data_IF_751324137803
#
_entry.id   IF_751324137803
#
_cell.length_a   1.000
_cell.length_b   1.000
_cell.length_c   1.000
_cell.angle_alpha   90.00
_cell.angle_beta   90.00
_cell.angle_gamma   90.00
#
_symmetry.space_group_name_H-M   'P 1'
#
loop_
_entity.id
_entity.type
_entity.pdbx_description
1 polymer ?
#
# COMPACT_ATOMS: atom_id res chain seq x y z
N UNK A 1 -16.28 -24.56 -7.56
CA UNK A 1 -15.30 -24.16 -8.54
C UNK A 1 -13.82 -23.72 -7.59
N UNK A 2 -12.64 -24.09 -8.33
CA UNK A 2 -11.15 -24.00 -7.73
C UNK A 2 -11.46 -22.55 -7.12
N UNK A 3 -10.75 -22.17 -6.13
CA UNK A 3 -10.49 -20.93 -5.74
C UNK A 3 -9.36 -20.37 -6.49
N UNK A 4 -9.14 -18.68 -6.78
CA UNK A 4 -8.34 -18.32 -7.95
C UNK A 4 -6.94 -17.61 -6.46
N UNK A 5 -5.95 -18.10 -6.90
CA UNK A 5 -4.86 -18.15 -6.42
C UNK A 5 -4.81 -16.34 -5.75
N UNK A 6 -5.63 -15.53 -5.69
CA UNK A 6 -5.25 -14.33 -5.12
C UNK A 6 -6.45 -14.26 -3.91
N UNK A 7 -7.42 -15.68 -4.00
CA UNK A 7 -8.36 -15.62 -2.65
C UNK A 7 -7.48 -16.10 -1.96
N UNK A 8 -6.82 -17.79 -2.25
CA UNK A 8 -5.88 -18.40 -1.31
C UNK A 8 -4.74 -17.58 -0.41
N UNK A 9 -4.10 -16.31 -1.29
CA UNK A 9 -3.25 -15.48 -0.76
C UNK A 9 -4.30 -14.09 0.08
N UNK A 10 -5.10 -14.17 0.00
CA UNK A 10 -6.10 -12.98 0.61
C UNK A 10 -6.42 -13.75 2.16
N UNK A 11 -6.87 -15.31 1.99
CA UNK A 11 -7.32 -15.95 3.16
C UNK A 11 -6.00 -15.94 4.02
N UNK A 12 -4.50 -16.35 3.02
CA UNK A 12 -3.72 -16.52 3.81
C UNK A 12 -2.96 -15.37 5.04
N UNK A 13 -2.83 -14.55 4.40
CA UNK A 13 -2.71 -13.28 4.85
C UNK A 13 -3.76 -12.56 6.10
N UNK A 14 -4.83 -12.98 5.81
CA UNK A 14 -6.15 -12.62 6.73
C UNK A 14 -5.91 -13.26 8.09
N UNK A 15 -5.54 -14.32 7.58
CA UNK A 15 -5.42 -15.55 8.96
C UNK A 15 -4.47 -15.32 9.97
N UNK A 16 -2.90 -14.19 9.33
CA UNK A 16 -1.91 -13.81 10.10
C UNK A 16 -2.64 -12.56 11.03
N UNK A 17 -3.23 -11.71 10.06
CA UNK A 17 -3.66 -10.44 10.61
C UNK A 17 -4.84 -10.88 11.65
N UNK A 18 -5.26 -11.71 11.57
CA UNK A 18 -6.69 -12.09 12.70
C UNK A 18 -5.71 -12.63 13.99
N UNK A 19 -4.54 -13.63 13.86
CA UNK A 19 -4.07 -14.10 14.71
C UNK A 19 -3.27 -13.16 15.99
N UNK A 20 -2.81 -12.28 14.54
CA UNK A 20 -1.90 -10.87 15.23
C UNK A 20 -2.93 -9.93 16.19
N UNK A 21 -3.77 -9.95 15.88
CA UNK A 21 -5.12 -8.99 16.27
C UNK A 21 -5.80 -9.68 17.76
N UNK A 22 -5.67 -11.16 17.93
CA UNK A 22 -6.37 -12.11 18.75
C UNK A 22 -5.32 -12.47 20.05
N UNK A 23 -3.61 -12.15 19.30
CA UNK A 23 -2.56 -11.75 20.15
C UNK A 23 -2.34 -10.57 21.14
N UNK A 24 -3.51 -10.21 21.23
CA UNK A 24 -3.13 -8.63 22.36
C UNK A 24 -2.53 -7.66 22.05
N UNK A 25 -1.01 -8.09 21.55
CA UNK A 25 0.00 -6.93 21.34
C UNK A 25 -0.65 -5.73 20.38
N UNK A 26 -0.47 -4.48 20.75
CA UNK A 26 -0.76 -3.39 19.97
C UNK A 26 -0.15 -3.16 19.13
N UNK A 27 -0.72 -4.00 17.87
CA UNK A 27 0.03 -4.04 16.44
C UNK A 27 -0.03 -2.78 15.49
N UNK A 28 -1.49 -2.75 15.45
CA UNK A 28 -2.05 -1.99 14.56
C UNK A 28 -1.37 -0.35 15.57
N UNK A 29 -1.34 -0.32 16.14
CA UNK A 29 -0.80 1.17 16.64
C UNK A 29 0.75 1.21 17.53
N UNK A 30 1.43 0.34 17.98
CA UNK A 30 3.17 0.28 18.06
C UNK A 30 3.61 0.88 17.07
N UNK A 31 4.06 2.24 17.39
CA UNK A 31 4.82 3.43 16.95
C UNK A 31 6.09 3.27 16.92
N UNK A 32 6.93 2.29 17.61
CA UNK A 32 8.03 2.16 17.55
C UNK A 32 9.36 1.71 16.27
N UNK A 33 8.36 1.60 15.15
CA UNK A 33 8.92 1.45 13.45
C UNK A 33 8.59 3.21 13.35
N UNK A 34 9.41 3.98 13.65
CA UNK A 34 9.92 5.29 12.54
C UNK A 34 10.13 4.55 11.88
N UNK A 35 9.29 4.75 10.27
CA UNK A 35 9.44 4.67 9.06
C UNK A 35 10.22 5.69 8.22
N UNK A 36 11.88 5.56 8.36
CA UNK A 36 12.53 6.47 7.97
C UNK A 36 12.52 7.03 7.07
N UNK A 37 11.17 6.61 5.89
CA UNK A 37 11.13 6.87 4.51
C UNK A 37 9.20 6.94 4.18
N UNK A 38 8.69 7.31 5.46
CA UNK A 38 7.52 7.41 5.14
C UNK A 38 6.61 5.95 4.88
N UNK A 39 5.57 6.43 3.55
CA UNK A 39 4.60 5.55 3.73
C UNK A 39 5.69 3.94 2.09
N UNK A 40 4.91 3.13 2.51
CA UNK A 40 6.34 2.22 1.42
C UNK A 40 5.39 2.60 -0.08
N UNK A 41 6.43 2.31 -0.39
CA UNK A 41 7.21 2.40 -2.02
C UNK A 41 7.56 1.44 -3.25
N UNK A 42 6.96 1.94 -3.95
CA UNK A 42 7.90 1.21 -5.43
C UNK A 42 8.83 2.12 -5.33
N UNK A 43 10.65 0.97 -5.31
CA UNK A 43 11.62 1.26 -5.35
C UNK A 43 11.86 1.89 -6.46
N UNK A 44 11.23 1.71 -7.49
CA UNK A 44 11.59 2.22 -9.27
C UNK A 44 10.72 3.28 -9.46
N UNK A 45 9.08 3.51 -9.34
CA UNK A 45 8.97 4.42 -9.64
C UNK A 45 9.31 5.74 -8.80
N UNK A 46 8.86 5.13 -7.13
CA UNK A 46 9.11 6.02 -5.89
C UNK A 46 7.70 6.50 -5.49
N UNK A 47 6.36 5.65 -6.22
CA UNK A 47 5.23 5.93 -5.70
C UNK A 47 4.88 5.39 -4.94
N UNK A 48 4.17 5.61 -3.59
CA UNK A 48 3.54 5.05 -2.48
C UNK A 48 2.66 3.74 -3.07
N UNK A 49 2.74 2.29 -2.25
CA UNK A 49 1.42 1.28 -2.53
C UNK A 49 0.62 2.06 -1.47
N UNK A 50 -0.77 1.84 -1.72
CA UNK A 50 -2.04 1.99 -1.67
C UNK A 50 -3.07 0.96 -1.77
N UNK A 51 -3.92 1.47 -0.76
CA UNK A 51 -5.26 0.29 -0.48
C UNK A 51 -4.53 -1.33 0.59
N UNK A 52 -5.31 -2.46 -0.07
CA UNK A 52 -4.80 -3.39 0.43
C UNK A 52 -3.51 -3.75 0.22
N UNK A 53 -2.47 -3.53 -0.88
CA UNK A 53 -1.16 -3.56 -0.96
C UNK A 53 -0.27 -2.95 0.09
N UNK A 54 -0.98 -1.54 0.39
CA UNK A 54 -0.46 -0.95 1.67
C UNK A 54 -0.43 -1.90 2.82
N UNK A 55 -1.55 -1.70 3.17
CA UNK A 55 -1.82 -3.01 4.11
C UNK A 55 -0.82 -4.52 4.41
N UNK A 56 -0.58 -4.67 3.48
CA UNK A 56 0.05 -6.07 3.78
C UNK A 56 1.43 -5.59 3.81
N UNK A 57 1.96 -4.39 2.91
CA UNK A 57 3.49 -4.45 3.13
C UNK A 57 3.68 -3.54 4.61
N UNK A 58 2.87 -2.87 5.21
CA UNK A 58 2.82 -2.22 6.67
C UNK A 58 3.09 -3.51 7.48
N UNK A 59 1.81 -4.00 7.16
CA UNK A 59 1.63 -5.54 8.06
C UNK A 59 3.20 -6.66 7.91
N UNK A 60 3.79 -6.79 7.05
CA UNK A 60 4.88 -7.15 6.78
C UNK A 60 6.18 -6.63 7.48
N UNK A 61 6.18 -5.26 7.37
CA UNK A 61 7.14 -4.43 7.99
C UNK A 61 7.00 -4.34 9.35
N UNK A 62 5.74 -4.80 10.09
CA UNK A 62 6.13 -5.48 11.85
C UNK A 62 5.98 -6.09 12.18
N UNK A 63 5.41 -7.43 11.29
CA UNK A 63 5.91 -8.70 11.64
C UNK A 63 7.46 -9.13 11.49
N UNK A 64 8.25 -8.34 10.26
CA UNK A 64 9.85 -8.67 9.85
C UNK A 64 10.40 -7.41 10.41
N UNK A 65 10.12 -7.16 11.37
CA UNK A 65 10.86 -5.32 11.68
C UNK A 65 12.38 -5.21 11.92
N UNK A 66 12.46 -6.64 12.10
CA UNK A 66 14.42 -6.51 12.57
C UNK A 66 14.97 -6.97 11.22
N UNK A 67 14.14 -7.67 10.07
CA UNK A 67 14.52 -7.59 8.80
C UNK A 67 14.68 -6.61 8.06
N UNK A 68 13.97 -5.79 8.30
CA UNK A 68 13.53 -4.59 7.22
C UNK A 68 14.15 -3.04 7.35
N UNK A 69 14.36 -3.26 8.81
CA UNK A 69 14.79 -2.41 9.12
C UNK A 69 14.18 -0.41 9.05
N UNK A 70 13.24 -0.81 8.67
CA UNK A 70 12.79 0.63 8.42
C UNK A 70 12.65 0.88 7.20
N UNK A 71 13.15 0.56 6.05
CA UNK A 71 13.28 0.90 4.92
C UNK A 71 11.84 0.54 3.98
N UNK A 72 11.35 1.47 3.64
CA UNK A 72 10.29 1.74 2.73
C UNK A 72 9.94 1.17 1.39
N UNK A 73 11.31 0.82 0.72
CA UNK A 73 11.16 0.60 -0.69
C UNK A 73 10.98 -0.99 -1.11
N UNK A 74 10.46 -1.10 -1.66
CA UNK A 74 10.28 -2.38 -2.18
C UNK A 74 10.01 -2.39 -3.73
N UNK A 75 10.93 -3.69 -4.27
CA UNK A 75 10.91 -3.83 -5.65
C UNK A 75 10.78 -5.63 -5.96
N UNK A 76 10.00 -5.65 -7.06
CA UNK A 76 9.85 -7.03 -7.71
C UNK A 76 11.56 -7.82 -8.34
N UNK A 77 11.43 -8.82 -7.90
CA UNK A 77 12.36 -9.70 -8.59
C UNK A 77 12.96 -9.19 -10.05
N UNK A 78 12.23 -8.86 -11.00
CA UNK A 78 12.56 -8.37 -12.62
C UNK A 78 12.87 -6.93 -12.37
N UNK A 79 12.74 -6.05 -11.09
CA UNK A 79 12.56 -4.54 -11.03
C UNK A 79 14.25 -4.47 -10.13
N UNK A 80 14.53 -5.28 -10.11
CA UNK A 80 15.96 -5.77 -9.17
C UNK A 80 17.06 -6.31 -10.22
N UNK A 81 16.18 -7.31 -11.82
CA UNK A 81 17.46 -7.48 -11.78
C UNK A 81 17.64 -6.67 -13.06
N UNK A 82 16.67 -6.03 -14.21
CA UNK A 82 16.92 -5.28 -14.78
C UNK A 82 17.83 -4.03 -14.06
N UNK A 83 17.83 -3.54 -12.94
CA UNK A 83 19.05 -2.81 -12.56
C UNK A 83 20.69 -3.41 -12.15
N UNK A 84 20.40 -4.44 -12.04
CA UNK A 84 21.43 -5.06 -11.97
C UNK A 84 21.58 -5.16 -10.51
N UNK A 85 20.88 -4.75 -10.00
CA UNK A 85 20.55 -5.14 -8.50
C UNK A 85 20.30 -6.76 -7.76
N UNK A 86 20.94 -7.03 -6.78
CA UNK A 86 20.61 -8.74 -6.42
C UNK A 86 20.20 -8.95 -4.98
N UNK A 87 18.38 -9.52 -5.05
CA UNK A 87 18.27 -10.01 -4.14
C UNK A 87 18.97 -10.86 -3.39
N UNK A 88 19.13 -11.27 -2.02
CA UNK A 88 19.81 -11.87 -1.16
C UNK A 88 18.82 -12.83 -0.99
N UNK A 89 19.98 -14.40 -0.97
CA UNK A 89 19.18 -15.55 -1.09
C UNK A 89 18.43 -15.96 0.09
N UNK A 90 17.29 -16.49 0.15
CA UNK A 90 16.61 -16.57 1.15
C UNK A 90 15.62 -15.55 1.32
N UNK A 91 15.80 -14.80 1.03
CA UNK A 91 14.93 -13.23 1.26
C UNK A 91 13.36 -13.46 1.39
N UNK A 92 12.58 -13.32 1.90
CA UNK A 92 10.89 -13.52 2.12
C UNK A 92 10.48 -12.50 0.85
N UNK A 93 10.00 -13.11 0.01
CA UNK A 93 8.68 -11.62 -0.42
C UNK A 93 7.17 -11.53 -0.23
N UNK A 94 7.09 -10.52 -0.12
CA UNK A 94 5.12 -10.19 0.09
C UNK A 94 4.06 -10.34 -1.05
N UNK A 95 3.62 -11.15 -1.20
CA UNK A 95 2.24 -11.12 -2.36
C UNK A 95 1.58 -9.40 -2.57
N UNK A 96 1.42 -9.04 -3.39
CA UNK A 96 0.44 -8.01 -3.38
C UNK A 96 -0.11 -8.43 -5.13
N UNK A 97 -1.10 -7.68 -5.26
CA UNK A 97 -2.24 -7.73 -6.51
C UNK A 97 -2.12 -6.66 -6.80
N UNK A 98 -2.20 -6.69 -8.13
CA UNK A 98 -2.30 -6.00 -9.30
C UNK A 98 -3.64 -5.98 -10.20
N UNK A 99 -4.92 -5.50 -10.06
CA UNK A 99 -6.32 -5.61 -10.42
C UNK A 99 -6.37 -4.56 -12.36
N UNK A 100 -6.61 -5.62 -13.00
CA UNK A 100 -6.04 -4.48 -14.51
C UNK A 100 -8.03 -5.06 -14.98
N UNK A 101 -8.14 -4.05 -15.87
CA UNK A 101 -9.15 -4.78 -16.77
C UNK A 101 -9.02 -4.55 -18.28
N UNK A 102 -9.37 -5.57 -18.42
CA UNK A 102 -9.19 -6.45 -19.76
C UNK A 102 -9.39 -5.16 -20.75
N UNK A 103 -8.54 -5.01 -22.16
CA UNK A 103 -8.47 -4.01 -22.70
C UNK A 103 -8.55 -4.85 -24.21
N UNK A 104 -8.66 -4.02 -25.32
CA UNK A 104 -9.08 -4.77 -26.38
C UNK A 104 -7.94 -5.95 -27.00
N UNK A 105 -6.81 -5.54 -26.58
CA UNK A 105 -5.09 -6.45 -27.06
C UNK A 105 -5.48 -7.86 -25.94
N UNK A 106 -5.45 -7.63 -24.66
CA UNK A 106 -6.07 -8.81 -24.01
C UNK A 106 -7.63 -9.69 -24.35
N UNK A 107 -8.43 -9.25 -24.81
CA UNK A 107 -9.43 -10.06 -25.74
C UNK A 107 -9.26 -10.42 -26.84
N UNK A 108 -8.40 -9.92 -27.98
CA UNK A 108 -7.64 -10.55 -29.37
C UNK A 108 -7.06 -11.75 -28.86
N UNK A 109 -5.83 -11.45 -27.59
CA UNK A 109 -4.56 -12.54 -27.65
C UNK A 109 -5.87 -13.65 -27.13
N UNK A 110 -6.34 -13.60 -26.28
CA UNK A 110 -7.37 -14.79 -25.93
C UNK A 110 -8.77 -15.66 -27.24
N UNK A 111 -8.44 -14.64 -28.00
CA UNK A 111 -10.19 -15.11 -29.29
C UNK A 111 -9.92 -14.24 -30.43
N UNK A 112 -8.53 -14.67 -30.76
CA UNK A 112 -8.46 -14.02 -32.61
C UNK A 112 -8.91 -14.03 -33.50
N UNK A 113 -10.02 -14.71 -33.30
CA UNK A 113 -11.21 -14.69 -34.51
C UNK A 113 -12.48 -13.87 -34.82
N UNK A 114 -12.23 -13.10 -33.28
CA UNK A 114 -13.94 -12.09 -32.78
C UNK A 114 -14.21 -11.17 -33.77
N UNK A 115 -14.83 -10.83 -34.30
CA UNK A 115 -15.25 -9.35 -34.78
C UNK A 115 -15.08 -8.12 -33.87
N UNK A 116 -14.88 -6.81 -34.46
CA UNK A 116 -14.95 -5.77 -33.66
C UNK A 116 -15.94 -5.68 -32.85
N UNK A 117 -17.21 -5.99 -33.44
CA UNK A 117 -18.44 -5.70 -32.59
C UNK A 117 -18.43 -6.76 -31.38
N UNK A 118 -18.35 -7.91 -31.67
CA UNK A 118 -18.54 -9.08 -30.21
C UNK A 118 -16.88 -9.02 -29.35
N UNK A 119 -15.91 -7.94 -29.78
CA UNK A 119 -15.01 -7.75 -28.76
C UNK A 119 -15.49 -6.18 -27.92
N UNK A 120 -15.99 -5.35 -28.32
CA UNK A 120 -17.06 -4.35 -27.90
C UNK A 120 -17.92 -5.02 -26.98
N UNK A 121 -18.64 -5.84 -27.14
CA UNK A 121 -19.73 -6.62 -25.86
C UNK A 121 -18.63 -7.18 -25.13
N UNK A 122 -17.95 -7.69 -25.60
CA UNK A 122 -16.98 -8.75 -24.55
C UNK A 122 -16.65 -8.14 -23.21
N UNK A 123 -15.97 -6.57 -24.38
CA UNK A 123 -15.14 -5.41 -23.29
C UNK A 123 -16.25 -4.68 -21.95
N UNK A 124 -17.78 -4.64 -22.54
CA UNK A 124 -18.95 -4.15 -22.03
C UNK A 124 -18.56 -5.25 -20.58
N UNK A 125 -18.55 -6.11 -21.04
CA UNK A 125 -19.02 -7.13 -20.06
C UNK A 125 -17.77 -7.88 -19.41
N UNK A 126 -16.88 -7.43 -19.65
CA UNK A 126 -15.27 -7.81 -19.01
C UNK A 126 -15.40 -7.34 -17.30
N UNK A 127 -14.88 -8.22 -16.57
CA UNK A 127 -14.30 -8.19 -14.90
C UNK A 127 -12.84 -7.41 -14.86
N UNK A 128 -12.95 -6.78 -13.77
CA UNK A 128 -11.25 -7.39 -13.29
C UNK A 128 -10.23 -8.55 -13.30
N UNK A 129 -9.26 -8.41 -13.87
CA UNK A 129 -8.79 -9.78 -13.65
C UNK A 129 -7.43 -9.16 -12.40
N UNK A 130 -7.66 -10.03 -11.38
CA UNK A 130 -6.30 -9.77 -10.51
C UNK A 130 -5.43 -11.17 -11.07
N UNK A 131 -3.99 -10.05 -10.71
CA UNK A 131 -2.55 -10.60 -11.06
C UNK A 131 -1.98 -10.17 -9.53
N UNK A 132 -1.41 -11.75 -8.87
CA UNK A 132 -0.90 -12.06 -7.82
C UNK A 132 0.94 -11.84 -8.16
N UNK A 133 1.78 -10.79 -7.98
CA UNK A 133 3.20 -10.25 -7.74
C UNK A 133 3.89 -10.33 -6.70
N UNK A 134 4.80 -10.49 -6.59
CA UNK A 134 5.81 -10.70 -5.47
C UNK A 134 6.86 -9.39 -5.29
N UNK A 135 6.68 -8.73 -4.01
CA UNK A 135 7.82 -7.68 -3.86
C UNK A 135 8.60 -8.13 -2.93
N UNK A 136 9.87 -7.31 -2.72
CA UNK A 136 10.90 -7.60 -1.77
C UNK A 136 11.29 -6.43 -1.18
N UNK A 137 11.62 -6.71 -0.28
CA UNK A 137 11.98 -5.57 0.89
C UNK A 137 13.59 -4.82 0.45
N UNK A 138 14.01 -3.51 0.36
CA UNK A 138 15.10 -3.21 -1.11
C UNK A 138 16.09 -3.34 0.35
N UNK A 139 16.11 -3.45 2.09
CA UNK A 139 16.78 -3.92 2.86
C UNK A 139 17.61 -4.84 2.42
N UNK A 140 16.78 -6.06 1.82
CA UNK A 140 17.61 -7.22 1.33
C UNK A 140 17.98 -7.61 -0.56
N UNK A 141 18.28 -5.55 -0.87
CA UNK A 141 18.84 -5.90 -2.37
C UNK A 141 20.17 -5.33 -2.24
N UNK A 142 21.27 -6.20 -2.66
CA UNK A 142 22.57 -5.47 -2.83
C UNK A 142 22.61 -5.34 -4.15
N UNK A 143 23.31 -3.57 -4.04
CA UNK A 143 23.87 -2.74 -5.17
C UNK A 143 22.63 -1.68 -5.39
N UNK A 144 22.00 -1.56 -4.22
CA UNK A 144 21.05 -0.48 -4.42
C UNK A 144 21.21 0.86 -3.95
N UNK A 145 21.43 1.85 -4.86
CA UNK A 145 21.18 3.40 -3.85
C UNK A 145 20.65 3.36 -2.41
N UNK A 146 21.36 4.13 -1.71
CA UNK A 146 20.77 4.47 -0.17
C UNK A 146 19.36 5.13 -0.91
N UNK A 147 18.61 5.22 0.63
CA UNK A 147 17.22 6.33 0.56
C UNK A 147 17.75 7.64 0.72
N UNK A 148 17.23 8.31 -0.31
CA UNK A 148 17.47 10.04 -0.51
C UNK A 148 17.20 10.46 1.05
N UNK A 149 17.81 11.69 1.54
CA UNK A 149 17.14 12.51 3.05
C UNK A 149 16.20 12.55 2.90
N UNK A 150 15.23 12.85 3.71
CA UNK A 150 13.81 13.05 3.88
C UNK A 150 14.51 14.46 4.34
N UNK A 151 13.77 15.67 4.14
CA UNK A 151 14.33 16.59 4.58
C UNK A 151 13.20 16.49 6.09
N UNK A 152 13.97 16.77 6.87
CA UNK A 152 13.38 16.72 8.21
C UNK A 152 12.50 18.10 8.47
N UNK A 153 10.95 17.77 8.45
CA UNK A 153 10.29 19.36 8.70
C UNK A 153 10.35 19.06 10.17
N UNK A 154 11.03 19.87 11.10
CA UNK A 154 10.62 20.38 12.46
C UNK A 154 9.08 20.30 13.30
N UNK A 155 8.97 19.29 13.38
CA UNK A 155 7.61 18.59 14.30
C UNK A 155 6.12 19.62 13.59
N UNK A 156 6.66 20.13 12.23
CA UNK A 156 5.57 21.11 11.61
C UNK A 156 4.86 19.46 10.56
N UNK A 157 3.62 19.84 10.70
CA UNK A 157 2.70 18.57 9.77
C UNK A 157 2.22 19.49 9.19
N UNK A 158 2.35 20.54 8.00
CA UNK A 158 1.72 21.70 7.24
C UNK A 158 0.37 21.06 6.29
N UNK A 159 0.65 19.69 5.77
CA UNK A 159 0.12 19.01 5.11
C UNK A 159 -1.16 18.54 5.52
N UNK A 160 -1.07 17.98 7.11
CA UNK A 160 -2.28 17.84 8.22
C UNK A 160 -2.72 18.96 8.16
N UNK A 161 -2.24 19.82 9.24
CA UNK A 161 -2.67 21.84 9.42
C UNK A 161 -3.75 21.78 8.51
N UNK A 162 -2.84 21.55 6.85
CA UNK A 162 -4.23 21.83 5.82
C UNK A 162 -5.65 21.26 5.68
N UNK A 163 -5.48 20.30 5.97
CA UNK A 163 -6.30 19.07 6.27
C UNK A 163 -7.55 19.77 7.09
N UNK A 164 -6.82 20.15 8.66
CA UNK A 164 -7.69 20.41 9.31
C UNK A 164 -8.67 22.00 8.98
N UNK A 165 -7.80 22.85 8.52
CA UNK A 165 -8.34 24.08 8.02
C UNK A 165 -8.92 24.31 6.94
N UNK A 166 -9.14 23.34 6.03
CA UNK A 166 -9.93 23.10 4.80
C UNK A 166 -10.60 21.92 4.35
N UNK A 167 -11.09 21.36 6.06
CA UNK A 167 -12.47 20.07 6.16
C UNK A 167 -13.29 20.60 5.99
N UNK A 168 -14.17 20.27 5.36
CA UNK A 168 -15.54 20.80 5.11
C UNK A 168 -16.44 20.77 6.34
N UNK A 169 -16.49 19.52 7.21
CA UNK A 169 -17.03 19.47 8.49
C UNK A 169 -16.11 20.47 9.84
N UNK A 170 -17.00 21.04 10.28
CA UNK A 170 -16.84 22.06 11.41
C UNK A 170 -15.86 21.69 12.16
N UNK A 171 -14.83 22.22 12.16
CA UNK A 171 -13.81 21.75 13.14
C UNK A 171 -13.91 22.47 14.36
N UNK A 172 -14.25 22.09 15.81
CA UNK A 172 -14.29 22.46 17.24
C UNK A 172 -13.00 22.19 18.35
N UNK A 173 -12.44 22.90 18.76
CA UNK A 173 -11.54 22.70 20.11
C UNK A 173 -12.46 22.93 21.13
N UNK A 174 -13.14 21.92 21.67
CA UNK A 174 -14.61 22.29 23.05
C UNK A 174 -14.12 21.30 23.26
N UNK A 175 -14.05 20.09 23.50
CA UNK A 175 -13.68 18.94 24.13
C UNK A 175 -12.29 19.09 25.18
N UNK A 176 -12.41 18.29 26.21
CA UNK A 176 -11.18 17.66 27.36
C UNK A 176 -10.68 17.12 27.50
N UNK A 177 -12.09 15.77 27.03
CA UNK A 177 -11.05 13.99 27.46
C UNK A 177 -11.76 13.31 26.29
N UNK A 178 -12.06 14.02 25.09
CA UNK A 178 -12.15 12.66 23.88
C UNK A 178 -12.63 13.74 22.48
N UNK A 179 -12.45 12.75 21.32
CA UNK A 179 -12.50 13.70 20.23
C UNK A 179 -13.14 12.59 19.41
N UNK A 180 -14.31 13.08 18.62
CA UNK A 180 -15.09 12.44 17.63
C UNK A 180 -15.95 13.63 16.63
N UNK A 181 -16.19 12.91 15.43
CA UNK A 181 -16.68 13.42 14.54
C UNK A 181 -18.29 12.99 14.74
N UNK A 182 -19.27 14.10 14.44
CA UNK A 182 -20.71 14.00 14.86
C UNK A 182 -21.63 14.50 13.05
N UNK A 183 -22.05 13.12 12.88
CA UNK A 183 -22.28 12.67 11.78
C UNK A 183 -24.10 13.99 11.59
N UNK A 184 -24.92 13.81 12.63
CA UNK A 184 -25.99 14.82 12.62
C UNK A 184 -25.60 16.44 12.14
N UNK A 185 -24.49 17.23 12.74
CA UNK A 185 -24.57 18.35 12.60
C UNK A 185 -23.10 18.41 11.82
N UNK A 186 -22.38 17.87 11.60
CA UNK A 186 -21.11 18.02 10.34
C UNK A 186 -20.11 18.79 11.01
N UNK A 187 -19.68 17.92 12.31
CA UNK A 187 -18.70 18.71 12.88
C UNK A 187 -18.00 17.75 13.70
N UNK A 188 -16.54 18.19 13.71
CA UNK A 188 -15.68 17.23 14.47
C UNK A 188 -14.73 18.09 15.58
N UNK A 189 -15.06 17.41 16.77
CA UNK A 189 -15.03 18.53 18.19
C UNK A 189 -13.94 17.34 18.66
N UNK A 190 -12.78 18.73 19.04
CA UNK A 190 -11.37 17.98 19.59
C UNK A 190 -10.87 18.34 20.75
N UNK A 191 -9.92 17.80 21.55
CA UNK A 191 -9.43 18.62 22.67
C UNK A 191 -8.44 19.94 21.99
N UNK A 192 -8.31 20.58 22.77
CA UNK A 192 -7.40 21.54 22.36
C UNK A 192 -5.59 20.93 22.19
N UNK A 193 -4.93 21.62 21.69
CA UNK A 193 -3.59 20.67 20.85
C UNK A 193 -2.66 20.89 22.02
N UNK A 194 -2.73 21.51 23.05
CA UNK A 194 -2.29 21.72 24.31
C UNK A 194 -2.33 20.63 24.95
N UNK A 195 -3.21 19.78 24.84
CA UNK A 195 -3.92 18.23 26.08
C UNK A 195 -3.24 17.54 25.39
N UNK A 196 -3.00 17.30 24.01
CA UNK A 196 -2.17 16.46 23.86
C UNK A 196 0.00 15.90 24.09
N UNK A 197 0.39 14.69 23.70
CA UNK A 197 1.37 14.73 24.59
C UNK A 197 2.19 15.15 23.61
N UNK A 198 2.00 15.44 22.32
CA UNK A 198 2.54 15.76 21.19
C UNK A 198 1.81 16.80 20.01
N UNK A 199 2.55 17.10 19.34
CA UNK A 199 1.81 17.70 17.68
C UNK A 199 1.39 16.04 16.85
N UNK A 200 1.94 15.56 17.28
CA UNK A 200 2.38 14.22 16.13
C UNK A 200 0.74 13.26 16.63
N UNK A 201 0.68 13.29 17.85
CA UNK A 201 -0.63 12.52 18.48
C UNK A 201 -1.73 13.90 18.46
N UNK A 202 -1.65 15.08 17.86
CA UNK A 202 -2.93 15.83 17.90
C UNK A 202 -3.40 15.58 16.51
N UNK A 203 -2.45 15.20 15.52
CA UNK A 203 -2.59 15.16 14.43
C UNK A 203 -3.03 14.11 13.90
N UNK A 204 -2.59 12.95 14.50
CA UNK A 204 -3.15 11.80 13.92
C UNK A 204 -4.28 11.71 14.81
N UNK A 205 -4.84 12.23 15.35
CA UNK A 205 -6.25 12.01 15.97
C UNK A 205 -7.29 13.03 15.43
N UNK A 206 -6.88 14.47 14.43
CA UNK A 206 -7.59 15.01 14.05
C UNK A 206 -7.75 14.21 12.28
N UNK A 207 -7.11 13.85 12.06
CA UNK A 207 -7.04 13.12 10.47
C UNK A 207 -7.84 11.73 10.73
N UNK A 208 -8.05 11.47 12.26
CA UNK A 208 -9.08 10.04 11.88
C UNK A 208 -10.32 10.74 12.14
N UNK A 209 -10.40 11.76 12.60
CA UNK A 209 -12.42 12.35 12.97
C UNK A 209 -12.37 12.81 11.67
N UNK A 210 -11.05 13.43 10.69
CA UNK A 210 -10.97 13.86 9.00
C UNK A 210 -11.64 13.16 8.38
N UNK A 211 -11.15 11.67 8.32
CA UNK A 211 -11.40 10.36 8.01
C UNK A 211 -12.73 10.25 8.23
N UNK A 212 -13.41 10.25 9.33
CA UNK A 212 -14.82 9.74 9.38
C UNK A 212 -15.70 10.74 8.36
N UNK A 213 -15.25 12.18 8.79
CA UNK A 213 -16.40 13.15 8.12
C UNK A 213 -16.14 12.82 6.91
N UNK A 214 -15.25 12.57 6.07
CA UNK A 214 -15.63 11.96 4.57
C UNK A 214 -16.14 10.91 4.27
N UNK A 215 -16.68 10.59 5.09
CA UNK A 215 -18.06 9.47 4.49
C UNK A 215 -19.46 9.64 4.54
N UNK A 216 -19.51 11.37 5.33
CA UNK A 216 -20.87 12.09 4.77
C UNK A 216 -21.31 11.88 3.56
N UNK A 217 -22.87 11.94 3.55
CA UNK A 217 -23.80 12.01 2.49
C UNK A 217 -23.19 12.91 1.25
N UNK A 218 -22.67 13.94 1.67
CA UNK A 218 -22.07 14.94 0.52
C UNK A 218 -20.57 14.65 0.17
N UNK A 219 -20.00 13.58 0.79
CA UNK A 219 -18.71 13.40 0.19
C UNK A 219 -18.61 12.27 -0.61
N UNK A 220 -18.15 10.89 0.71
CA UNK A 220 -17.92 9.76 0.14
C UNK A 220 -19.21 8.48 0.18
N UNK A 221 -20.24 9.30 1.10
CA UNK A 221 -21.39 8.38 1.12
C UNK A 221 -21.43 7.24 1.67
N UNK A 222 -20.34 6.66 3.36
CA UNK A 222 -20.18 5.40 3.75
C UNK A 222 -20.85 5.22 4.84
N UNK A 223 -22.28 5.72 4.76
CA UNK A 223 -23.33 5.77 5.56
C UNK A 223 -23.04 5.45 6.71
N UNK A 224 -22.50 6.80 7.68
CA UNK A 224 -21.77 6.66 8.74
C UNK A 224 -23.13 6.80 9.57
N UNK A 225 -24.13 7.39 9.25
CA UNK A 225 -25.35 7.36 9.86
C UNK A 225 -25.88 6.63 11.37
N UNK A 226 -25.66 5.66 11.17
CA UNK A 226 -26.27 4.66 12.17
C UNK A 226 -25.17 3.54 13.43
N UNK A 227 -24.88 4.82 14.71
CA UNK A 227 -24.43 3.71 15.43
C UNK A 227 -24.96 3.06 16.53
N UNK A 228 -26.29 2.54 15.89
CA UNK A 228 -26.92 1.42 16.15
C UNK A 228 -26.64 0.35 15.54
N UNK A 229 -26.51 0.39 15.15
CA UNK A 229 -25.44 -1.10 14.54
C UNK A 229 -23.50 -0.76 14.48
N UNK A 230 -23.60 -2.34 15.23
CA UNK A 230 -22.15 -2.38 16.02
C UNK A 230 -21.18 -2.39 14.81
N UNK A 231 -21.48 -3.75 13.60
CA UNK A 231 -20.74 -4.24 12.94
C UNK A 231 -20.59 -3.11 11.75
N UNK A 232 -21.80 -2.30 11.15
CA UNK A 232 -21.63 -0.57 10.36
C UNK A 232 -20.28 -0.02 10.89
N UNK A 233 -20.10 0.35 11.97
CA UNK A 233 -19.58 0.87 13.08
C UNK A 233 -18.23 0.32 13.01
N UNK A 234 -18.27 -0.51 13.31
CA UNK A 234 -16.71 -1.51 13.06
C UNK A 234 -15.84 -1.22 12.02
N UNK A 235 -16.75 -1.66 11.09
CA UNK A 235 -16.30 -1.09 9.49
C UNK A 235 -15.59 0.20 9.44
N UNK A 236 -16.40 1.31 9.72
CA UNK A 236 -16.27 2.42 9.61
C UNK A 236 -15.12 3.19 10.37
N UNK A 237 -15.08 2.81 11.64
CA UNK A 237 -13.50 2.77 12.43
C UNK A 237 -12.55 2.07 11.58
N UNK A 238 -12.87 0.80 10.89
CA UNK A 238 -11.53 0.40 10.25
C UNK A 238 -10.62 1.13 9.08
N UNK A 239 -12.11 2.14 8.41
CA UNK A 239 -11.46 2.65 7.51
C UNK A 239 -10.64 4.24 7.80
N UNK A 240 -11.57 4.95 8.85
CA UNK A 240 -10.85 5.89 9.62
C UNK A 240 -9.58 5.74 9.90
N UNK A 241 -9.39 4.52 10.41
CA UNK A 241 -8.03 3.53 11.07
C UNK A 241 -6.78 3.99 9.77
N UNK A 242 -6.96 3.24 8.94
CA UNK A 242 -6.71 2.51 7.92
C UNK A 242 -6.01 4.31 7.01
N UNK A 243 -7.00 4.99 7.13
CA UNK A 243 -6.99 6.26 6.20
C UNK A 243 -5.75 7.17 7.15
N UNK A 244 -5.94 7.53 8.50
CA UNK A 244 -5.82 8.33 9.48
C UNK A 244 -4.00 7.47 9.36
N UNK A 245 -3.77 6.33 9.30
CA UNK A 245 -2.77 5.58 9.88
C UNK A 245 -1.87 5.93 8.22
N UNK A 246 -2.31 5.70 6.65
CA UNK A 246 -1.42 6.32 5.66
C UNK A 246 -1.24 7.67 5.83
N UNK A 247 -1.94 8.30 6.23
CA UNK A 247 -1.67 10.20 5.94
C UNK A 247 -0.04 10.07 7.01
N UNK A 248 -0.65 9.73 8.39
CA UNK A 248 0.24 9.55 9.19
C UNK A 248 1.43 9.50 8.81
N UNK A 249 1.99 8.07 8.29
CA UNK A 249 3.08 7.47 7.62
C UNK A 249 3.37 8.06 6.42
N UNK A 250 2.78 8.88 5.55
CA UNK A 250 3.23 9.60 4.19
C UNK A 250 3.64 11.15 5.06
N UNK A 251 2.92 11.74 5.89
CA UNK A 251 3.11 13.16 6.82
C UNK A 251 4.42 13.31 7.44
N UNK A 252 4.49 12.00 8.00
CA UNK A 252 5.41 11.80 9.60
C UNK A 252 4.90 11.97 10.93
N UNK A 253 3.44 12.52 10.74
CA UNK A 253 2.58 12.12 12.14
C UNK A 253 2.74 10.93 12.53
N UNK A 254 2.37 10.37 14.11
CA UNK A 254 2.21 9.19 14.66
C UNK A 254 0.84 8.97 15.03
N UNK A 255 0.06 7.86 15.28
CA UNK A 255 -1.30 7.65 15.45
C UNK A 255 -0.70 7.72 17.07
N UNK A 256 -1.95 8.76 18.14
CA UNK A 256 -2.36 8.14 19.54
C UNK A 256 -1.99 6.96 20.29
N UNK A 257 -1.56 6.96 21.15
CA UNK A 257 -1.77 5.87 22.38
C UNK A 257 -2.85 5.81 22.87
N UNK A 258 -3.91 7.30 23.22
CA UNK A 258 -4.99 6.99 23.32
C UNK A 258 -6.25 6.73 22.69
N UNK A 259 -6.12 6.62 21.22
CA UNK A 259 -6.74 5.60 20.40
C UNK A 259 -6.80 4.24 20.89
N UNK A 260 -5.46 3.87 20.77
CA UNK A 260 -5.12 2.54 21.35
C UNK A 260 -5.94 2.10 22.36
N UNK A 261 -6.49 2.96 23.52
CA UNK A 261 -7.21 2.27 24.36
C UNK A 261 -9.21 1.88 23.90
N UNK A 262 -8.94 3.09 23.52
CA UNK A 262 -10.40 3.12 22.87
C UNK A 262 -10.76 2.11 22.17
N UNK A 263 -9.56 1.76 21.29
CA UNK A 263 -9.83 0.63 19.46
C UNK A 263 -9.78 -0.75 20.32
N UNK A 264 -9.35 -1.23 21.32
CA UNK A 264 -9.17 -2.55 22.11
C UNK A 264 -10.58 -2.96 22.53
N UNK A 265 -11.70 -2.22 22.32
CA UNK A 265 -13.23 -3.24 22.24
C UNK A 265 -13.27 -3.30 21.28
N UNK A 266 -12.85 -3.06 19.72
CA UNK A 266 -13.35 -3.15 18.91
C UNK A 266 -12.62 -4.13 17.75
N UNK A 267 -11.17 -4.72 18.57
CA UNK A 267 -10.18 -5.35 17.94
C UNK A 267 -10.72 -6.93 17.57
N UNK A 268 -11.34 -7.31 18.84
CA UNK A 268 -12.25 -8.79 19.09
C UNK A 268 -13.10 -8.63 17.72
N UNK A 269 -14.09 -7.36 17.25
CA UNK A 269 -14.95 -7.64 16.26
C UNK A 269 -14.10 -7.24 14.93
N UNK A 270 -12.94 -6.50 14.74
CA UNK A 270 -12.26 -6.53 14.01
C UNK A 270 -11.73 -7.83 13.77
N UNK A 271 -11.20 -8.23 14.39
CA UNK A 271 -11.01 -10.03 14.17
C UNK A 271 -12.19 -11.30 13.75
N UNK A 272 -12.93 -10.77 14.23
CA UNK A 272 -14.75 -11.71 14.04
C UNK A 272 -14.43 -11.16 12.40
N UNK A 273 -15.31 -10.17 11.74
CA UNK A 273 -15.24 -9.39 10.83
C UNK A 273 -14.50 -9.89 9.52
N UNK A 274 -13.38 -10.29 9.91
CA UNK A 274 -11.68 -10.79 9.06
C UNK A 274 -12.29 -12.15 8.32
N UNK A 275 -12.52 -12.57 9.97
CA UNK A 275 -12.39 -14.28 9.67
C UNK A 275 -13.86 -14.70 9.04
N UNK A 276 -14.62 -13.88 9.57
CA UNK A 276 -16.06 -14.52 8.54
C UNK A 276 -16.23 -13.84 7.00
N UNK A 277 -15.39 -12.85 6.90
CA UNK A 277 -14.93 -12.60 5.25
C UNK A 277 -13.46 -11.89 5.44
N UNK A 278 -12.75 -12.91 5.09
CA UNK A 278 -11.49 -12.30 4.31
C UNK A 278 -11.41 -11.41 3.15
N UNK A 279 -12.40 -10.73 2.29
CA UNK A 279 -11.82 -9.86 1.61
C UNK A 279 -12.38 -8.54 2.21
N UNK A 280 -12.98 -8.60 3.26
CA UNK A 280 -13.91 -7.42 4.30
C UNK A 280 -12.56 -6.39 4.24
N UNK A 281 -11.71 -6.97 4.83
CA UNK A 281 -10.01 -6.32 5.50
C UNK A 281 -9.72 -5.50 3.78
N UNK A 282 -9.55 -5.92 2.54
CA UNK A 282 -9.10 -5.28 1.24
C UNK A 282 -10.42 -4.50 0.84
N UNK A 283 -11.29 -4.79 0.87
CA UNK A 283 -12.82 -3.51 0.55
C UNK A 283 -12.58 -2.67 1.78
N UNK A 284 -12.30 -2.66 3.11
CA UNK A 284 -12.33 -1.48 3.92
C UNK A 284 -10.90 -0.55 3.85
N UNK A 285 -9.67 -1.67 2.90
CA UNK A 285 -8.14 -0.66 2.58
C UNK A 285 -8.43 0.12 1.54
N UNK A 286 -9.75 -0.80 0.55
CA UNK A 286 -9.78 0.46 -0.63
C UNK A 286 -11.16 1.49 -0.46
N UNK A 287 -11.68 1.55 0.83
CA UNK A 287 -12.87 2.82 0.98
C UNK A 287 -11.86 3.81 2.21
N UNK A 288 -10.81 3.41 2.47
CA UNK A 288 -9.45 3.72 2.83
C UNK A 288 -8.68 4.72 1.99
N UNK A 289 -8.74 4.32 1.23
CA UNK A 289 -7.23 4.71 -0.25
C UNK A 289 -8.39 5.45 -0.63
N UNK A 290 -9.59 5.67 -0.87
CA UNK A 290 -10.56 6.75 -1.29
C UNK A 290 -10.90 7.79 -0.36
N UNK A 291 -11.10 7.59 0.96
CA UNK A 291 -10.98 8.74 1.91
C UNK A 291 -9.58 9.52 2.27
N UNK A 292 -8.69 8.54 1.87
CA UNK A 292 -6.92 9.34 1.75
C UNK A 292 -7.03 10.31 0.43
N UNK A 293 -7.58 9.60 -0.39
CA UNK A 293 -7.74 10.56 -1.94
C UNK A 293 -8.27 11.85 -1.94
N UNK A 294 -9.60 12.27 -1.08
CA UNK A 294 -10.36 12.60 -0.80
C UNK A 294 -10.18 13.94 0.18
N UNK A 295 -9.10 13.20 1.05
CA UNK A 295 -8.31 14.27 2.14
C UNK A 295 -7.51 15.29 1.10
N UNK A 296 -6.37 14.58 0.51
CA UNK A 296 -5.19 14.94 -0.19
C UNK A 296 -6.13 15.97 -1.38
N UNK A 297 -6.78 15.41 -2.18
CA UNK A 297 -7.09 16.26 -3.32
C UNK A 297 -7.99 17.37 -2.78
N UNK A 298 -8.61 17.12 -1.93
CA UNK A 298 -9.42 18.61 -1.36
C UNK A 298 -9.17 19.41 -0.46
N UNK A 299 -8.46 18.50 0.55
CA UNK A 299 -8.42 19.42 1.87
C UNK A 299 -6.82 20.05 1.93
N UNK A 300 -6.07 19.32 1.16
CA UNK A 300 -4.31 19.60 1.26
C UNK A 300 -3.97 20.76 -0.10
N UNK A 301 -4.89 21.17 -0.64
CA UNK A 301 -4.97 22.03 -2.22
C UNK A 301 -4.08 23.07 -1.43
N UNK A 302 -3.19 23.80 -2.93
CA UNK A 302 -2.42 24.62 -2.21
C UNK A 302 -1.16 24.72 -1.40
N UNK A 303 -1.11 23.32 -0.71
CA UNK A 303 0.00 22.89 0.02
C UNK A 303 1.14 22.22 -1.24
N UNK A 304 2.46 22.03 -1.02
CA UNK A 304 3.72 21.61 -1.81
C UNK A 304 3.13 20.04 -1.79
N UNK A 305 2.06 19.11 -2.37
CA UNK A 305 2.33 18.52 -3.11
C UNK A 305 3.29 17.54 -3.88
N UNK A 306 3.85 18.67 -4.75
CA UNK A 306 5.22 19.18 -5.08
C UNK A 306 6.93 18.53 -4.69
N UNK A 307 6.53 18.84 -3.10
CA UNK A 307 7.85 18.05 -2.03
C UNK A 307 7.59 16.46 -2.29
N UNK A 308 6.03 16.11 -2.13
CA UNK A 308 6.21 14.48 -1.98
C UNK A 308 6.96 13.91 -3.67
N UNK A 309 5.90 14.44 -4.29
CA UNK A 309 6.15 14.43 -6.22
C UNK A 309 7.76 14.41 -6.07
N UNK A 310 8.79 15.44 -5.79
CA UNK A 310 10.24 15.73 -5.72
C UNK A 310 10.75 14.49 -5.21
N UNK A 311 10.05 13.83 -4.25
CA UNK A 311 10.81 12.93 -3.22
C UNK A 311 10.65 11.96 -4.35
N UNK A 312 9.59 11.64 -4.46
CA UNK A 312 9.05 10.48 -5.67
C UNK A 312 10.27 10.31 -6.58
N UNK A 313 10.22 11.59 -7.30
CA UNK A 313 11.33 11.99 -8.30
C UNK A 313 12.71 11.21 -7.85
N UNK A 314 13.10 12.03 -6.56
CA UNK A 314 14.45 11.29 -6.60
C UNK A 314 14.48 10.19 -6.33
N UNK A 315 13.72 9.64 -5.72
CA UNK A 315 13.42 7.99 -5.79
C UNK A 315 13.86 7.00 -7.21
N UNK A 316 12.47 7.04 -8.02
CA UNK A 316 12.58 6.95 -9.40
C UNK A 316 14.24 7.43 -9.97
N UNK A 317 14.73 8.73 -9.60
CA UNK A 317 15.91 9.13 -10.45
C UNK A 317 17.02 7.87 -9.69
N UNK A 318 17.02 8.02 -8.41
CA UNK A 318 18.34 7.31 -8.41
C UNK A 318 18.55 5.33 -8.97
N UNK A 319 16.89 5.38 -9.07
CA UNK A 319 16.48 4.01 -9.76
C UNK A 319 16.98 3.44 -11.01
N UNK A 320 16.96 4.86 -12.04
CA UNK A 320 17.27 4.70 -13.41
C UNK A 320 19.01 3.86 -13.82
N UNK A 321 18.51 3.12 -14.74
CA UNK A 321 19.94 2.36 -15.36
C UNK A 321 20.75 3.39 -16.25
N UNK A 322 22.00 3.44 -15.35
CA UNK A 322 23.08 4.52 -16.54
C UNK A 322 23.27 4.01 -17.90
N UNK A 323 22.94 5.01 -18.59
CA UNK A 323 22.79 4.85 -20.25
C UNK A 323 23.43 4.06 -20.75
N UNK A 324 24.90 3.87 -20.39
CA UNK A 324 26.15 2.83 -20.41
C UNK A 324 25.58 1.67 -20.05
N UNK A 325 24.71 1.07 -19.18
CA UNK A 325 24.51 -0.36 -19.41
C UNK A 325 23.17 -0.56 -19.68
N UNK A 326 22.25 0.54 -20.27
CA UNK A 326 21.06 0.07 -21.32
C UNK A 326 21.81 0.02 -23.06
N UNK A 327 22.75 0.23 -23.33
CA UNK A 327 23.54 0.15 -24.26
C UNK A 327 24.24 -1.50 -24.34
N UNK A 328 25.01 -1.54 -23.67
CA UNK A 328 25.35 -2.98 -23.08
C UNK A 328 24.30 -4.30 -23.21
N UNK A 329 22.88 -3.63 -22.96
CA UNK A 329 21.83 -5.24 -22.82
C UNK A 329 20.89 -4.73 -23.87
N UNK A 330 20.85 -3.76 -24.40
CA UNK A 330 21.09 -3.41 -25.53
C UNK A 330 21.76 -4.32 -26.95
N UNK A 331 22.81 -4.16 -26.80
CA UNK A 331 24.20 -5.16 -27.63
C UNK A 331 23.19 -6.50 -27.71
N UNK A 332 23.83 -6.69 -26.28
CA UNK A 332 23.42 -8.15 -25.73
C UNK A 332 21.97 -9.16 -26.27
N UNK A 333 21.05 -8.28 -26.25
CA UNK A 333 19.76 -8.79 -27.09
C UNK A 333 20.01 -9.12 -28.27
N UNK A 334 20.72 -8.09 -29.35
CA UNK A 334 20.96 -8.31 -30.64
C UNK A 334 22.05 -9.21 -30.94
N UNK A 335 23.00 -9.63 -30.25
CA UNK A 335 23.89 -10.54 -30.35
C UNK A 335 23.14 -11.89 -31.01
N UNK A 336 23.23 -12.59 -32.35
CA UNK A 336 22.70 -13.21 -32.84
C UNK A 336 23.23 -14.90 -31.48
N UNK A 337 22.11 -15.38 -31.61
CA UNK A 337 22.62 -17.14 -30.57
C UNK A 337 23.57 -17.40 -31.54
N UNK A 338 24.59 -17.63 -31.02
CA UNK A 338 25.62 -18.86 -31.42
C UNK A 338 25.01 -20.13 -31.72
N UNK A 339 24.79 -20.78 -32.68
CA UNK A 339 24.07 -21.82 -32.62
C UNK A 339 25.46 -23.02 -32.50
N UNK A 340 25.88 -23.46 -31.33
CA UNK A 340 27.04 -24.66 -31.08
C UNK A 340 26.39 -25.87 -31.99
N UNK A 341 26.76 -26.02 -33.21
CA UNK A 341 26.78 -27.18 -34.01
C UNK A 341 27.47 -28.15 -33.31
N UNK A 342 26.67 -28.95 -32.43
CA UNK A 342 27.33 -30.17 -32.01
C UNK A 342 27.78 -31.14 -33.69
N UNK A 343 29.45 -31.17 -33.20
CA UNK A 343 29.81 -32.04 -33.98
C UNK A 343 29.62 -33.83 -33.55
N UNK A 344 28.78 -34.25 -34.25
CA UNK A 344 28.80 -35.60 -33.92
C UNK A 344 30.09 -35.97 -34.55
N UNK A 345 31.16 -36.52 -34.16
CA UNK A 345 32.12 -37.74 -34.22
C UNK A 345 31.21 -38.59 -34.74
N UNK A 346 31.35 -38.91 -35.74
CA UNK A 346 31.52 -40.66 -36.59
C UNK A 346 32.40 -41.63 -35.52
N UNK A 347 31.85 -42.62 -34.89
CA UNK A 347 32.74 -43.49 -34.44
C UNK A 347 31.95 -44.78 -35.40
N UNK A 348 32.75 -44.66 -36.64
CA UNK A 348 32.87 -45.68 -37.64
C UNK A 348 34.16 -46.50 -37.31
N UNK A 349 34.21 -47.70 -38.01
CA UNK A 349 35.60 -48.55 -38.18
C UNK A 349 37.10 -48.34 -37.40
N UNK A 350 36.99 -49.44 -37.01
CA UNK A 350 37.78 -50.46 -36.01
C UNK A 350 37.33 -51.86 -35.39
N UNK A 351 36.93 -52.38 -36.20
CA UNK A 351 37.00 -54.19 -36.19
C UNK A 351 37.56 -54.66 -37.65
N UNK A 352 38.44 -54.83 -37.60
CA UNK A 352 39.01 -55.70 -38.21
C UNK A 352 40.87 -55.82 -37.93
N UNK A 353 41.11 -57.11 -37.74
CA UNK A 353 42.35 -57.88 -37.51
C UNK A 353 43.28 -57.66 -36.05
N UNK A 354 43.07 -58.54 -35.47
CA UNK A 354 43.10 -60.02 -34.99
C UNK A 354 42.58 -60.72 -34.29
#
# INVERSE_FOLDING_TARGET
MAKQKWQEEREAFVKQVVEKLRSGENFMWDQGIRTVGGADRNAVTGKPYRGGNAIRLWFAGLVMKDEFQGEPRWCTFKQATDRGWKIKKGSKGVKLEYWKMPDEKDIRKKNPDLTDEEVRQKLKEAFPVCNVFTVFNCSCVEGMPPMPPREETNDTFPELQAAIDNCEAKVLHDQTNRNFYRPATDEIHLMPKELFKSDKFYYGTAVHEIAHSTGAETRLNRQIKNGNNLELYAEEEVVAEFTSMNLCRRFGAAMGEEHTKNHMAYISSWAEMFEKDPNKLFQLAGLAAKAEDYIVDNYMKGLNLEKEAAYEKKIADLAKIPEQKEAKKAEEKTRPVRVVRKREEKKETAKLRR
#
